data_IF_750299304121
#
_entry.id   IF_750299304121
#
_cell.length_a   1.000
_cell.length_b   1.000
_cell.length_c   1.000
_cell.angle_alpha   90.00
_cell.angle_beta   90.00
_cell.angle_gamma   90.00
#
_symmetry.space_group_name_H-M   'P 1'
#
loop_
_entity.id
_entity.type
_entity.pdbx_description
1 polymer ?
#
# COMPACT_ATOMS: atom_id res chain seq x y z
N UNK A 1 5.60 -6.26 -11.01
CA UNK A 1 4.98 -7.69 -11.65
C UNK A 1 4.49 -7.85 -12.75
N UNK A 2 2.98 -7.63 -12.78
CA UNK A 2 1.69 -8.40 -13.64
C UNK A 2 2.11 -8.32 -15.30
N UNK A 3 3.22 -7.80 -15.46
CA UNK A 3 4.34 -7.43 -16.99
C UNK A 3 4.90 -8.73 -17.37
N UNK A 4 5.24 -9.14 -16.12
CA UNK A 4 6.05 -10.73 -16.55
C UNK A 4 5.21 -11.63 -17.33
N UNK A 5 3.71 -12.14 -16.58
CA UNK A 5 3.02 -12.53 -17.52
C UNK A 5 3.00 -12.59 -18.54
N UNK A 6 2.03 -13.56 -19.48
CA UNK A 6 1.41 -13.47 -20.74
C UNK A 6 0.55 -12.79 -21.03
N UNK A 7 -0.51 -12.52 -20.41
CA UNK A 7 -1.30 -10.84 -20.10
C UNK A 7 -2.45 -11.15 -19.44
N UNK A 8 -3.19 -9.95 -19.60
CA UNK A 8 -3.94 -9.45 -17.72
C UNK A 8 -5.56 -9.91 -18.70
N UNK A 9 -6.73 -10.32 -18.04
CA UNK A 9 -7.76 -9.96 -18.21
C UNK A 9 -8.38 -8.39 -18.22
N UNK A 10 -7.99 -7.74 -17.35
CA UNK A 10 -7.76 -6.39 -17.18
C UNK A 10 -7.25 -5.66 -18.49
N UNK A 11 -6.74 -6.07 -19.26
CA UNK A 11 -6.24 -5.71 -20.97
C UNK A 11 -6.16 -6.57 -21.66
N UNK A 12 -7.80 -7.28 -21.91
CA UNK A 12 -7.66 -8.15 -23.00
C UNK A 12 -6.53 -8.55 -24.40
N UNK A 13 -6.27 -7.03 -24.98
CA UNK A 13 -5.78 -7.30 -25.96
C UNK A 13 -4.57 -6.92 -26.17
N UNK A 14 -3.98 -7.15 -24.58
CA UNK A 14 -2.02 -6.43 -24.52
C UNK A 14 -1.48 -7.58 -24.30
N UNK A 15 0.06 -8.06 -24.81
CA UNK A 15 0.59 -9.20 -24.21
C UNK A 15 1.82 -8.66 -23.45
N UNK A 16 1.75 -9.09 -22.08
CA UNK A 16 3.06 -8.73 -21.39
C UNK A 16 4.34 -9.88 -21.83
N UNK A 17 5.36 -9.75 -21.01
CA UNK A 17 6.38 -10.24 -21.69
C UNK A 17 6.59 -12.15 -21.64
N UNK A 18 5.55 -12.81 -21.18
CA UNK A 18 5.41 -14.36 -21.46
C UNK A 18 6.52 -14.72 -20.59
N UNK A 19 6.92 -14.41 -19.74
CA UNK A 19 8.22 -15.35 -19.17
C UNK A 19 7.81 -15.92 -17.93
N UNK A 20 6.53 -15.68 -17.40
CA UNK A 20 5.87 -16.61 -16.72
C UNK A 20 4.59 -16.91 -17.70
N UNK A 21 4.68 -18.39 -17.78
CA UNK A 21 2.96 -18.81 -18.65
C UNK A 21 1.96 -19.02 -18.09
N UNK A 22 0.88 -17.92 -17.86
CA UNK A 22 -0.07 -17.53 -17.46
C UNK A 22 -0.69 -16.21 -17.65
N UNK A 23 -1.84 -16.40 -17.50
CA UNK A 23 -2.50 -15.00 -17.74
C UNK A 23 -2.74 -14.40 -16.42
N UNK A 24 -2.83 -13.29 -15.56
CA UNK A 24 -3.34 -12.75 -14.63
C UNK A 24 -5.00 -12.14 -14.85
N UNK A 25 -5.99 -13.08 -13.92
CA UNK A 25 -7.13 -13.14 -13.77
C UNK A 25 -7.94 -11.99 -12.57
N UNK A 26 -8.88 -11.87 -12.82
CA UNK A 26 -9.49 -11.38 -11.73
C UNK A 26 -10.25 -12.04 -10.51
N UNK A 27 -9.71 -11.15 -9.46
CA UNK A 27 -10.28 -12.41 -8.47
C UNK A 27 -12.02 -12.09 -8.15
N UNK A 28 -12.54 -13.64 -7.76
CA UNK A 28 -14.25 -13.49 -7.71
C UNK A 28 -14.86 -12.51 -7.21
N UNK A 29 -15.66 -12.01 -6.79
CA UNK A 29 -16.21 -11.13 -5.88
C UNK A 29 -17.37 -11.60 -5.59
N UNK A 30 -17.67 -12.91 -5.42
CA UNK A 30 -18.78 -13.26 -4.75
C UNK A 30 -18.95 -13.25 -3.53
N UNK A 31 -17.84 -13.61 -2.76
CA UNK A 31 -18.06 -13.86 -1.48
C UNK A 31 -16.91 -13.05 -0.87
N UNK A 32 -16.25 -11.70 -1.47
CA UNK A 32 -15.08 -10.58 -0.78
C UNK A 32 -15.16 -10.02 -1.35
N UNK A 33 -14.67 -8.68 -0.76
CA UNK A 33 -14.56 -7.23 -1.85
C UNK A 33 -13.51 -7.33 -2.74
N UNK A 34 -13.89 -6.80 -3.89
CA UNK A 34 -12.78 -7.09 -5.21
C UNK A 34 -12.56 -5.24 -5.25
N UNK A 35 -11.37 -4.47 -5.14
CA UNK A 35 -10.31 -5.13 -4.95
C UNK A 35 -9.60 -5.50 -3.86
N UNK A 36 -8.20 -6.40 -3.75
CA UNK A 36 -8.16 -6.96 -2.31
C UNK A 36 -6.83 -5.72 -2.09
N UNK A 37 -7.69 -4.82 -1.36
CA UNK A 37 -6.55 -3.78 -0.85
C UNK A 37 -6.73 -3.86 1.14
N UNK A 38 -5.34 -3.62 1.39
CA UNK A 38 -4.86 -3.65 2.37
C UNK A 38 -3.86 -5.07 2.71
N UNK A 39 -3.35 -5.20 4.45
CA UNK A 39 -2.09 -5.45 4.58
C UNK A 39 -2.18 -7.04 4.54
N UNK A 40 -1.78 -7.53 4.13
CA UNK A 40 -2.23 -9.47 4.10
C UNK A 40 -0.64 -10.36 4.26
N UNK A 41 -0.78 -11.20 4.24
CA UNK A 41 0.55 -12.22 4.23
C UNK A 41 1.13 -12.02 3.14
N UNK A 42 2.67 -12.34 3.16
CA UNK A 42 3.14 -13.55 1.81
C UNK A 42 4.27 -14.63 2.06
N UNK A 43 3.67 -15.69 2.23
CA UNK A 43 3.83 -17.14 2.36
C UNK A 43 4.95 -17.35 1.63
N UNK A 44 5.80 -18.07 2.66
CA UNK A 44 7.07 -18.60 1.77
C UNK A 44 6.57 -20.28 0.94
N UNK A 45 6.81 -20.10 -0.60
CA UNK A 45 6.53 -21.48 -1.23
C UNK A 45 6.99 -22.32 -0.50
N UNK A 46 8.66 -22.36 -0.86
CA UNK A 46 9.71 -22.73 -0.04
C UNK A 46 9.72 -23.68 1.32
N UNK A 47 9.30 -22.49 2.36
CA UNK A 47 9.79 -22.39 3.65
C UNK A 47 8.35 -22.09 4.57
N UNK A 48 6.98 -23.16 4.19
CA UNK A 48 5.70 -22.34 4.57
C UNK A 48 5.57 -22.59 6.16
N UNK A 49 6.65 -23.21 6.86
CA UNK A 49 6.60 -22.86 9.02
C UNK A 49 7.48 -21.46 8.64
N UNK A 50 8.01 -20.77 7.88
CA UNK A 50 8.37 -19.19 8.47
C UNK A 50 7.44 -18.58 8.59
N UNK A 51 7.45 -17.62 9.62
CA UNK A 51 6.58 -16.60 9.54
C UNK A 51 6.35 -16.15 8.34
N UNK A 52 5.62 -15.78 8.17
CA UNK A 52 5.57 -14.88 6.98
C UNK A 52 5.60 -13.29 7.60
N UNK A 53 5.98 -12.77 6.46
CA UNK A 53 5.93 -11.32 6.88
C UNK A 53 4.47 -10.73 6.50
N UNK A 54 4.04 -9.11 6.34
CA UNK A 54 2.76 -8.72 6.26
C UNK A 54 3.46 -7.80 5.09
N UNK A 55 2.57 -7.74 4.02
CA UNK A 55 2.92 -6.37 3.27
C UNK A 55 1.41 -5.66 2.66
N UNK A 56 1.67 -4.77 1.90
CA UNK A 56 0.20 -3.97 1.35
C UNK A 56 0.55 -4.18 0.17
N UNK A 57 -1.10 -4.71 -0.33
CA UNK A 57 -1.68 -5.42 -1.78
C UNK A 57 -2.80 -4.00 -1.79
N UNK A 58 -2.99 -3.79 -3.26
CA UNK A 58 -4.15 -2.91 -3.81
C UNK A 58 -3.88 -3.42 -5.11
N UNK A 59 -4.99 -4.56 -5.30
CA UNK A 59 -5.27 -4.62 -7.04
C UNK A 59 -6.35 -5.71 -7.01
N UNK A 60 -7.48 -5.65 -8.05
CA UNK A 60 -8.41 -6.72 -8.78
C UNK A 60 -8.04 -7.77 -9.41
N UNK A 61 -6.81 -8.13 -9.89
CA UNK A 61 -6.07 -8.77 -10.80
C UNK A 61 -5.27 -9.72 -10.13
N UNK A 62 -4.84 -10.84 -10.21
CA UNK A 62 -4.20 -11.59 -9.49
C UNK A 62 -3.64 -12.91 -10.64
N UNK A 63 -2.18 -13.42 -10.30
CA UNK A 63 -2.06 -14.84 -10.97
C UNK A 63 -2.32 -15.73 -10.09
N UNK A 64 -3.72 -16.60 -10.20
CA UNK A 64 -3.64 -17.08 -9.33
C UNK A 64 -2.70 -18.71 -9.63
N UNK A 65 -2.52 -19.30 -8.14
CA UNK A 65 -1.48 -20.52 -8.04
C UNK A 65 -2.44 -21.71 -7.88
N UNK A 66 -2.39 -22.66 -9.06
CA UNK A 66 -2.70 -23.41 -9.44
C UNK A 66 -1.80 -24.18 -9.89
N UNK A 67 -0.80 -25.70 -8.91
CA UNK A 67 0.08 -26.46 -9.38
C UNK A 67 -0.49 -27.59 -10.29
N UNK A 68 -1.34 -28.18 -10.19
CA UNK A 68 -1.91 -28.76 -10.93
C UNK A 68 -2.11 -28.52 -12.46
N UNK A 69 -2.69 -27.41 -12.37
CA UNK A 69 -3.18 -26.88 -13.86
C UNK A 69 -1.90 -26.14 -14.10
N UNK A 70 -1.15 -25.64 -13.81
CA UNK A 70 -0.29 -24.49 -14.45
C UNK A 70 1.14 -24.64 -13.74
N UNK A 71 1.83 -26.24 -13.83
CA UNK A 71 2.88 -25.97 -13.27
C UNK A 71 4.31 -25.38 -13.68
N UNK A 72 4.10 -24.68 -14.60
CA UNK A 72 5.11 -23.77 -15.08
C UNK A 72 5.27 -22.72 -14.79
N UNK A 73 4.13 -22.08 -14.37
CA UNK A 73 3.70 -21.13 -13.99
C UNK A 73 3.82 -20.73 -12.00
N UNK A 74 3.45 -22.10 -11.35
CA UNK A 74 3.65 -22.21 -10.13
C UNK A 74 5.37 -22.24 -9.74
N UNK A 75 6.04 -22.08 -10.52
CA UNK A 75 7.46 -22.77 -10.33
C UNK A 75 8.12 -21.29 -10.45
N UNK A 76 7.34 -20.55 -10.75
CA UNK A 76 8.01 -19.05 -10.38
C UNK A 76 7.72 -18.28 -8.80
N UNK A 77 6.65 -18.76 -8.45
CA UNK A 77 6.13 -18.55 -7.17
C UNK A 77 7.29 -18.69 -5.88
N UNK A 78 7.72 -17.78 -5.28
CA UNK A 78 8.55 -17.14 -4.13
C UNK A 78 7.48 -17.28 -2.96
N UNK A 79 6.74 -16.15 -2.89
CA UNK A 79 5.89 -16.09 -2.16
C UNK A 79 4.29 -16.40 -2.82
N UNK A 80 3.51 -17.01 -1.80
CA UNK A 80 2.06 -16.91 -2.49
C UNK A 80 1.23 -16.21 -1.16
N UNK A 81 0.09 -15.89 -1.33
CA UNK A 81 -0.92 -15.73 -0.31
C UNK A 81 -2.15 -15.83 -0.71
N UNK A 82 -3.44 -15.92 0.69
CA UNK A 82 -4.78 -16.68 -0.01
C UNK A 82 -5.50 -15.02 0.72
N UNK A 83 -6.45 -14.89 -0.56
CA UNK A 83 -7.44 -14.11 -0.22
C UNK A 83 -8.78 -14.33 -0.69
N UNK A 84 -9.65 -15.09 0.75
CA UNK A 84 -10.74 -15.08 0.77
C UNK A 84 -11.07 -16.75 0.48
N UNK A 85 -10.78 -17.48 -0.29
CA UNK A 85 -11.05 -18.91 -1.00
C UNK A 85 -10.21 -19.04 -2.12
N UNK A 86 -9.06 -17.79 -2.02
CA UNK A 86 -7.88 -18.15 -3.43
C UNK A 86 -6.97 -17.84 -3.32
N UNK A 87 -6.17 -18.69 -3.71
CA UNK A 87 -4.46 -18.61 -3.22
C UNK A 87 -3.78 -18.00 -4.66
N UNK A 88 -3.03 -16.77 -4.91
CA UNK A 88 -2.31 -16.46 -5.65
C UNK A 88 -0.78 -16.46 -5.25
N UNK A 89 -0.14 -16.16 -6.93
CA UNK A 89 1.67 -15.65 -6.51
C UNK A 89 1.63 -14.21 -5.78
N UNK A 90 1.82 -13.95 -4.75
CA UNK A 90 2.54 -12.80 -4.59
C UNK A 90 3.70 -12.29 -4.67
N UNK A 91 4.44 -13.28 -4.82
CA UNK A 91 5.95 -12.70 -5.61
C UNK A 91 6.49 -13.51 -6.27
N UNK A 92 7.33 -13.42 -7.34
CA UNK A 92 7.71 -14.35 -8.38
C UNK A 92 9.25 -14.18 -8.22
N UNK A 93 9.98 -15.36 -8.32
CA UNK A 93 11.77 -15.55 -8.16
C UNK A 93 12.06 -16.43 -9.29
N UNK A 94 13.34 -15.92 -10.14
CA UNK A 94 13.90 -17.02 -11.20
C UNK A 94 15.20 -16.24 -11.32
N UNK A 95 15.98 -16.83 -11.14
CA UNK A 95 17.54 -16.05 -11.20
C UNK A 95 17.53 -15.07 -11.08
N UNK A 96 18.16 -13.77 -11.82
CA UNK A 96 18.02 -12.34 -11.52
C UNK A 96 16.66 -11.63 -11.60
N UNK A 97 15.87 -12.40 -12.20
CA UNK A 97 13.92 -11.32 -12.15
C UNK A 97 13.78 -11.97 -10.66
N UNK A 98 12.79 -10.94 -10.31
CA UNK A 98 12.05 -10.39 -8.90
C UNK A 98 10.97 -9.96 -9.36
N UNK A 99 9.69 -10.03 -8.83
CA UNK A 99 8.88 -9.40 -8.68
C UNK A 99 7.61 -9.38 -7.95
N UNK A 100 7.10 -8.52 -6.94
CA UNK A 100 6.00 -8.45 -5.73
C UNK A 100 4.60 -7.75 -6.56
N UNK A 101 3.80 -8.62 -6.00
CA UNK A 101 2.14 -8.24 -6.41
C UNK A 101 1.95 -7.27 -5.23
N UNK A 102 2.68 -7.26 -4.20
CA UNK A 102 2.14 -5.77 -3.10
C UNK A 102 3.95 -5.03 -3.52
N UNK A 103 3.24 -3.91 -2.48
CA UNK A 103 4.11 -2.82 -2.57
C UNK A 103 5.11 -2.85 -1.66
N UNK A 104 6.16 -3.22 -2.01
CA UNK A 104 7.40 -2.94 -0.65
C UNK A 104 7.54 -1.14 -0.43
N UNK A 105 7.18 -0.53 -0.96
CA UNK A 105 7.30 0.60 -0.48
C UNK A 105 6.44 1.53 0.25
N UNK A 106 5.26 0.71 -0.19
CA UNK A 106 3.57 0.58 0.63
C UNK A 106 3.97 0.13 2.01
N UNK A 107 4.71 -0.79 2.09
CA UNK A 107 5.03 -1.65 2.88
C UNK A 107 5.78 -1.73 4.46
N UNK A 108 6.26 -0.05 4.75
CA UNK A 108 6.62 -0.04 6.04
C UNK A 108 7.99 -0.23 6.06
N UNK A 109 8.72 -0.99 7.40
CA UNK A 109 9.72 -1.20 7.59
C UNK A 109 9.87 -2.73 6.90
N UNK A 110 8.95 -3.59 6.99
CA UNK A 110 9.12 -5.20 6.22
C UNK A 110 9.51 -5.10 4.58
N UNK A 111 8.84 -4.06 3.89
CA UNK A 111 8.94 -3.53 2.76
C UNK A 111 10.41 -2.98 2.15
N UNK A 112 10.82 -2.01 3.02
CA UNK A 112 12.01 -1.46 2.95
C UNK A 112 13.57 -2.68 3.01
N UNK A 113 12.99 -3.74 4.35
CA UNK A 113 14.30 -4.43 4.36
C UNK A 113 13.96 -5.23 3.05
N UNK A 114 12.75 -5.86 2.42
CA UNK A 114 13.38 -6.33 1.11
C UNK A 114 13.61 -5.93 -0.02
N UNK A 115 13.64 -4.07 -0.29
CA UNK A 115 14.05 -3.34 -1.08
C UNK A 115 15.54 -3.72 -0.86
N UNK A 116 16.07 -3.73 0.34
CA UNK A 116 17.22 -2.84 0.67
C UNK A 116 18.23 -4.47 0.61
N UNK A 117 17.55 -5.81 1.23
CA UNK A 117 18.14 -6.82 0.84
C UNK A 117 18.15 -7.33 -0.43
N UNK A 118 17.51 -6.68 -1.52
CA UNK A 118 17.54 -6.72 -2.90
C UNK A 118 18.19 -6.02 -3.29
N UNK A 119 18.69 -4.84 -3.21
CA UNK A 119 19.59 -4.11 -3.87
C UNK A 119 21.16 -4.04 -2.99
N UNK A 120 21.73 -5.14 -1.97
CA UNK A 120 22.70 -5.03 -1.02
C UNK A 120 23.49 -6.35 -1.96
N UNK A 121 22.26 -7.45 -2.23
CA UNK A 121 22.80 -8.68 -2.83
C UNK A 121 23.20 -8.59 -4.03
N UNK A 122 24.39 -9.07 -4.09
CA UNK A 122 25.09 -9.31 -5.63
C UNK A 122 24.34 -10.05 -6.35
N UNK A 123 24.27 -9.44 -8.18
CA UNK A 123 23.79 -10.05 -8.86
C UNK A 123 23.99 -11.68 -9.55
N UNK A 124 25.69 -11.99 -8.80
CA UNK A 124 25.93 -13.35 -8.98
C UNK A 124 25.42 -13.88 -7.56
N UNK A 125 24.86 -13.43 -7.05
CA UNK A 125 24.42 -13.90 -5.63
C UNK A 125 22.94 -14.74 -6.18
N UNK A 126 22.29 -13.36 -6.35
CA UNK A 126 21.05 -13.59 -6.86
C UNK A 126 20.92 -14.70 -7.69
N UNK A 127 21.76 -14.63 -8.53
CA UNK A 127 21.29 -15.48 -10.21
C UNK A 127 22.34 -17.19 -9.75
N UNK A 128 23.29 -17.27 -8.47
CA UNK A 128 23.46 -18.49 -8.55
C UNK A 128 22.77 -18.96 -7.25
N UNK A 129 21.64 -17.80 -6.40
CA UNK A 129 20.61 -18.94 -5.94
C UNK A 129 19.81 -19.25 -7.18
N UNK A 130 19.90 -20.36 -7.32
CA UNK A 130 18.64 -21.67 -8.17
C UNK A 130 18.05 -20.80 -6.92
N UNK A 131 16.54 -20.59 -7.34
CA UNK A 131 15.76 -21.23 -6.77
C UNK A 131 15.56 -22.50 -7.23
N UNK A 132 15.96 -23.44 -6.23
CA UNK A 132 15.46 -24.58 -6.81
C UNK A 132 13.91 -24.45 -7.26
N UNK A 133 14.32 -24.58 -8.84
CA UNK A 133 12.58 -24.67 -9.60
C UNK A 133 11.92 -25.58 -8.97
N UNK A 134 10.70 -25.60 -8.26
CA UNK A 134 9.77 -26.32 -7.63
C UNK A 134 10.07 -27.19 -9.02
N UNK A 135 11.20 -28.52 -9.24
CA UNK A 135 10.82 -29.25 -9.88
C UNK A 135 9.49 -30.19 -9.63
N UNK A 136 8.64 -29.69 -8.40
CA UNK A 136 7.27 -29.97 -8.40
C UNK A 136 6.92 -28.90 -7.30
N UNK A 137 6.13 -28.11 -7.90
CA UNK A 137 5.22 -27.03 -6.79
C UNK A 137 4.44 -27.52 -6.05
N UNK A 138 4.67 -26.98 -4.47
CA UNK A 138 3.72 -27.63 -3.82
C UNK A 138 2.13 -27.35 -3.88
N UNK A 139 1.29 -28.26 -3.52
CA UNK A 139 -0.25 -27.85 -3.25
C UNK A 139 -0.28 -27.38 -2.26
N UNK A 140 -0.57 -26.29 -2.24
CA UNK A 140 -1.17 -25.37 -1.14
C UNK A 140 -2.98 -25.86 -0.44
N UNK A 141 -2.92 -25.70 0.65
CA UNK A 141 -4.31 -26.12 1.21
C UNK A 141 -4.70 -25.11 1.27
N UNK A 142 -6.02 -24.27 1.19
CA UNK A 142 -6.50 -23.31 1.98
C UNK A 142 -6.73 -22.79 3.67
N UNK A 143 -6.26 -22.04 4.00
CA UNK A 143 -6.23 -21.54 5.47
C UNK A 143 -7.75 -21.28 5.62
N UNK A 144 -8.20 -21.85 6.80
CA UNK A 144 -9.63 -21.99 7.53
C UNK A 144 -9.86 -20.47 6.93
N UNK A 145 -9.67 -19.08 7.14
CA UNK A 145 -9.42 -17.68 6.49
C UNK A 145 -7.90 -16.79 6.22
N UNK A 146 -8.15 -16.30 5.81
CA UNK A 146 -6.97 -15.04 5.39
C UNK A 146 -6.14 -14.71 5.98
N UNK A 147 -5.41 -13.87 6.28
CA UNK A 147 -4.53 -13.31 7.10
C UNK A 147 -4.51 -11.25 6.50
N UNK A 148 -5.74 -11.41 5.96
CA UNK A 148 -6.19 -9.90 5.36
C UNK A 148 -6.29 -9.27 7.16
N UNK A 149 -5.27 -8.15 7.13
CA UNK A 149 -4.96 -7.15 8.71
C UNK A 149 -6.41 -6.51 8.67
N UNK A 150 -7.03 -5.68 9.71
CA UNK A 150 -8.16 -4.67 9.73
C UNK A 150 -7.12 -3.61 9.54
N UNK A 151 -7.28 -3.52 8.67
CA UNK A 151 -6.73 -1.88 8.57
C UNK A 151 -7.00 -0.63 9.32
N UNK A 152 -6.50 0.00 9.83
CA UNK A 152 -6.29 1.19 10.51
C UNK A 152 -6.03 2.69 10.23
N UNK A 153 -7.11 3.26 9.44
CA UNK A 153 -6.82 4.58 8.83
C UNK A 153 -6.73 5.90 10.06
N UNK A 154 -5.62 6.59 10.08
CA UNK A 154 -5.66 7.96 10.55
C UNK A 154 -6.05 8.88 9.81
N UNK A 155 -7.05 10.15 10.07
CA UNK A 155 -7.35 10.99 9.01
C UNK A 155 -6.93 12.31 9.89
N UNK A 156 -6.75 13.17 8.93
CA UNK A 156 -6.61 14.98 9.36
C UNK A 156 -7.21 15.46 8.29
N UNK A 157 -7.75 16.42 8.90
CA UNK A 157 -8.20 17.92 7.95
C UNK A 157 -6.94 18.99 7.79
N UNK A 158 -6.67 19.09 6.69
CA UNK A 158 -5.59 19.93 6.11
C UNK A 158 -6.70 21.51 5.73
N UNK A 159 -6.55 22.73 6.24
CA UNK A 159 -6.49 23.30 5.95
C UNK A 159 -5.65 25.03 5.81
N UNK A 160 -6.55 26.16 5.05
CA UNK A 160 -5.19 27.32 5.34
C UNK A 160 -6.27 28.38 6.44
N UNK A 161 -5.07 28.44 7.49
CA UNK A 161 -5.17 30.00 8.10
C UNK A 161 -5.35 31.05 7.77
N UNK A 162 -5.23 32.17 8.21
CA UNK A 162 -5.71 33.51 7.60
C UNK A 162 -4.11 34.09 7.26
N UNK A 163 -3.22 33.73 7.06
CA UNK A 163 -1.83 33.87 6.61
C UNK A 163 -1.60 33.25 5.83
N UNK A 164 -2.28 32.48 5.03
CA UNK A 164 -2.65 30.99 4.57
C UNK A 164 -1.25 29.93 4.34
N UNK A 165 -1.04 29.65 5.80
CA UNK A 165 -0.34 28.18 6.15
C UNK A 165 -1.18 27.38 6.00
N UNK A 166 -0.46 25.92 6.11
CA UNK A 166 -1.05 24.87 6.09
C UNK A 166 -1.55 24.41 7.70
N UNK A 167 -2.24 24.13 8.51
CA UNK A 167 -2.35 23.74 9.54
C UNK A 167 -3.36 22.79 9.68
N UNK A 168 -3.28 21.80 10.86
CA UNK A 168 -4.06 20.96 10.81
C UNK A 168 -5.08 20.76 12.41
N UNK A 169 -6.75 21.01 11.60
CA UNK A 169 -7.46 20.98 13.02
C UNK A 169 -8.02 20.33 13.46
N UNK A 170 -8.48 20.11 14.68
CA UNK A 170 -9.59 19.00 15.30
C UNK A 170 -11.06 19.00 14.25
N UNK A 171 -11.27 17.00 13.62
CA UNK A 171 -12.30 17.56 13.12
C UNK A 171 -13.97 17.52 13.88
N UNK A 172 -14.10 17.63 15.05
CA UNK A 172 -15.07 17.92 16.12
C UNK A 172 -15.65 18.79 16.49
N UNK A 173 -15.28 20.33 15.82
CA UNK A 173 -16.18 21.07 16.12
C UNK A 173 -15.99 22.07 14.74
N UNK A 174 -16.66 22.75 14.18
CA UNK A 174 -17.18 23.74 13.32
C UNK A 174 -16.52 24.97 14.14
N UNK A 175 -16.73 24.88 15.56
CA UNK A 175 -15.44 26.35 16.04
C UNK A 175 -14.15 26.04 16.02
N UNK A 176 -13.42 26.09 15.33
CA UNK A 176 -12.14 26.19 15.15
C UNK A 176 -10.94 27.06 15.66
N UNK A 177 -11.43 28.27 15.97
CA UNK A 177 -11.16 29.35 16.65
C UNK A 177 -11.18 29.51 18.03
N UNK A 178 -9.95 29.94 18.44
CA UNK A 178 -9.80 30.06 20.32
C UNK A 178 -10.39 31.00 20.46
N UNK A 179 -11.28 30.92 21.67
CA UNK A 179 -12.34 31.31 22.40
C UNK A 179 -11.50 32.51 23.15
N UNK A 180 -11.13 33.67 22.94
CA UNK A 180 -10.89 35.08 23.70
C UNK A 180 -11.89 35.01 24.84
N UNK A 181 -10.98 35.36 26.11
CA UNK A 181 -11.51 35.49 27.46
C UNK A 181 -12.42 36.85 27.06
N UNK A 182 -13.50 36.74 27.57
CA UNK A 182 -14.86 37.88 27.59
C UNK A 182 -14.27 38.81 28.47
N UNK A 183 -13.56 39.20 28.94
CA UNK A 183 -13.41 40.90 29.04
C UNK A 183 -14.32 42.13 28.63
N UNK A 184 -15.07 42.61 29.25
CA UNK A 184 -15.90 43.59 28.93
C UNK A 184 -15.41 44.86 27.90
N UNK A 185 -15.35 44.92 27.19
CA UNK A 185 -15.11 46.07 26.39
C UNK A 185 -15.67 45.86 24.89
N UNK A 186 -17.11 46.75 24.47
CA UNK A 186 -17.73 46.63 23.32
C UNK A 186 -16.78 47.07 21.67
N UNK A 187 -15.80 46.00 21.82
CA UNK A 187 -14.79 45.67 20.08
C UNK A 187 -15.68 44.84 19.53
N UNK A 188 -15.62 44.93 18.09
CA UNK A 188 -16.25 43.91 17.37
C UNK A 188 -15.58 42.65 17.28
N UNK A 189 -16.19 41.63 17.52
CA UNK A 189 -15.18 40.12 18.09
C UNK A 189 -14.80 39.67 16.57
N UNK A 190 -13.29 40.13 16.37
CA UNK A 190 -12.83 39.28 15.30
C UNK A 190 -12.57 37.57 15.71
N UNK A 191 -13.03 36.89 15.26
CA UNK A 191 -12.98 35.39 16.17
C UNK A 191 -11.57 35.37 16.10
N UNK A 192 -10.93 34.27 17.34
CA UNK A 192 -9.78 34.10 17.58
C UNK A 192 -8.81 33.50 17.05
N UNK A 193 -7.76 33.12 16.82
CA UNK A 193 -6.51 32.38 16.15
C UNK A 193 -7.21 30.86 15.64
N UNK A 194 -7.00 30.42 14.38
CA UNK A 194 -7.14 28.70 13.87
C UNK A 194 -6.40 28.23 14.69
N UNK A 195 -6.68 27.05 15.54
CA UNK A 195 -6.22 25.80 16.53
C UNK A 195 -5.28 24.78 15.75
N UNK A 196 -3.68 25.49 15.81
CA UNK A 196 -3.06 24.79 15.01
C UNK A 196 -2.69 23.08 15.79
N UNK A 197 -2.92 21.88 15.43
CA UNK A 197 -2.29 20.56 15.65
C UNK A 197 -0.75 20.42 14.93
N UNK A 198 -0.57 21.29 14.53
CA UNK A 198 0.91 21.44 14.07
C UNK A 198 0.92 21.22 12.46
N UNK A 199 2.05 21.45 11.96
CA UNK A 199 2.17 21.28 10.12
C UNK A 199 2.16 19.95 9.94
N UNK A 200 0.70 19.64 8.50
CA UNK A 200 0.26 18.38 8.32
C UNK A 200 1.52 17.39 8.10
N UNK A 201 2.62 17.58 7.62
CA UNK A 201 3.53 16.85 7.75
C UNK A 201 4.33 16.18 8.75
N UNK A 202 4.35 16.55 9.89
CA UNK A 202 4.90 16.53 11.23
C UNK A 202 3.84 15.40 11.79
N UNK A 203 2.73 15.82 11.50
CA UNK A 203 1.00 14.82 12.41
C UNK A 203 1.42 13.74 11.25
N UNK A 204 1.32 13.54 10.15
CA UNK A 204 1.37 11.79 9.14
C UNK A 204 2.63 11.51 9.82
N UNK A 205 3.88 11.96 9.95
CA UNK A 205 5.17 10.95 10.59
C UNK A 205 4.72 10.54 11.56
N UNK A 206 4.07 11.34 12.60
CA UNK A 206 3.71 10.78 14.25
C UNK A 206 2.21 9.71 13.65
N UNK A 207 1.20 9.73 13.41
CA UNK A 207 0.63 8.76 12.98
C UNK A 207 1.52 7.72 12.17
N UNK A 208 2.09 7.66 11.17
CA UNK A 208 2.91 6.49 10.86
C UNK A 208 3.84 5.67 12.09
N UNK A 209 4.27 6.53 12.57
CA UNK A 209 5.36 5.93 14.02
C UNK A 209 4.21 5.88 14.89
N UNK A 210 3.12 5.47 14.96
CA UNK A 210 1.80 5.13 15.79
C UNK A 210 1.66 4.10 15.28
N UNK A 211 1.81 3.79 14.03
CA UNK A 211 1.52 2.48 13.62
C UNK A 211 0.31 2.13 12.77
N UNK A 212 -0.40 3.75 11.71
CA UNK A 212 -1.53 3.78 11.22
C UNK A 212 -0.80 3.02 9.58
N UNK A 213 -1.70 2.12 9.55
CA UNK A 213 -1.78 1.50 8.00
C UNK A 213 -2.27 2.71 6.82
N UNK A 214 -2.79 3.30 6.89
CA UNK A 214 -2.63 4.11 5.93
C UNK A 214 -3.22 5.49 6.85
N UNK A 215 -2.53 6.80 5.96
CA UNK A 215 -2.81 8.43 6.33
C UNK A 215 -3.90 8.65 5.67
N UNK A 216 -4.92 9.84 6.08
CA UNK A 216 -5.93 10.37 4.62
C UNK A 216 -5.94 11.88 5.34
N UNK A 217 -5.59 12.28 3.91
CA UNK A 217 -5.36 13.66 4.18
C UNK A 217 -6.78 14.58 3.42
N UNK A 218 -7.54 15.29 4.75
CA UNK A 218 -8.58 16.16 4.13
C UNK A 218 -8.47 17.38 3.67
N UNK A 219 -8.07 17.43 2.30
CA UNK A 219 -8.23 18.64 1.99
C UNK A 219 -8.75 19.75 1.82
N UNK A 220 -9.39 20.04 2.37
CA UNK A 220 -10.54 21.56 2.87
C UNK A 220 -9.84 22.76 2.86
N UNK A 221 -8.69 22.88 1.92
CA UNK A 221 -8.01 24.45 1.64
C UNK A 221 -8.62 25.11 0.90
N UNK A 222 -8.85 26.37 0.95
CA UNK A 222 -9.84 27.02 0.34
C UNK A 222 -9.36 28.36 -0.66
N UNK A 223 -8.15 28.00 -1.53
CA UNK A 223 -7.46 28.82 -1.95
C UNK A 223 -8.04 29.29 -3.59
N UNK A 224 -8.10 30.99 -3.41
CA UNK A 224 -9.39 31.67 -4.53
C UNK A 224 -8.51 31.87 -5.69
N UNK A 225 -6.91 31.87 -5.54
CA UNK A 225 -6.20 32.16 -6.72
C UNK A 225 -4.71 31.07 -6.64
N UNK A 226 -5.10 29.86 -6.94
CA UNK A 226 -3.84 29.31 -6.80
C UNK A 226 -3.84 28.07 -7.77
N UNK A 227 -3.08 28.43 -9.13
CA UNK A 227 -2.19 27.85 -10.13
C UNK A 227 -2.54 26.12 -9.44
N UNK A 228 -2.70 25.24 -10.58
CA UNK A 228 -3.10 23.99 -10.01
C UNK A 228 -1.46 23.32 -9.56
N UNK A 229 -0.89 23.52 -10.54
CA UNK A 229 0.71 23.26 -9.60
C UNK A 229 1.23 23.73 -8.95
N UNK A 230 0.78 24.83 -8.06
CA UNK A 230 1.61 25.34 -6.97
C UNK A 230 0.78 25.34 -6.20
N UNK A 231 -0.48 24.28 -6.09
CA UNK A 231 -1.08 24.01 -4.90
C UNK A 231 -0.41 23.58 -3.72
N UNK A 232 -0.31 23.79 -2.56
CA UNK A 232 0.51 24.04 -1.43
C UNK A 232 0.15 22.35 -1.00
N UNK A 233 -1.15 21.79 -1.37
CA UNK A 233 -1.52 20.12 -0.86
C UNK A 233 -0.47 19.35 -1.52
N UNK A 234 0.15 19.60 -2.85
CA UNK A 234 0.66 18.36 -3.51
C UNK A 234 2.39 18.82 -2.44
N UNK A 235 2.99 19.82 -2.12
CA UNK A 235 3.87 19.99 -1.32
C UNK A 235 3.87 19.37 -0.32
N UNK A 236 2.67 19.54 0.76
CA UNK A 236 2.20 18.54 1.57
C UNK A 236 2.50 16.84 1.27
N UNK A 237 2.01 16.27 0.66
CA UNK A 237 1.54 14.79 -0.20
C UNK A 237 2.94 14.30 -0.36
N UNK A 238 4.24 15.49 -1.07
CA UNK A 238 5.36 15.07 -1.34
C UNK A 238 6.10 14.64 -0.25
N UNK A 239 6.36 15.71 0.59
CA UNK A 239 6.85 16.12 2.03
C UNK A 239 6.41 14.73 3.12
N UNK A 240 5.30 14.01 2.82
CA UNK A 240 4.57 13.13 3.73
C UNK A 240 5.24 11.77 3.21
N UNK A 241 5.69 11.71 2.08
CA UNK A 241 5.94 10.63 1.21
C UNK A 241 7.56 10.61 1.34
N UNK A 242 8.36 11.61 2.00
CA UNK A 242 9.54 11.59 2.41
C UNK A 242 9.93 10.51 3.32
#
# INVERSE_FOLDING_TARGET
MQILFQASEESPNFHGLGVVPTTIDRFDDFVKTVPHMGWNSADLVQSPDVEPAFYYFVHSYCAKYCPADRPDAASWAYTTTQYGGEIFISSVRRGNVFGTQFHPEKSGAAGLALIDNWLRTPEAERSASKPESLCSPPTLSLKPRDNLSKRIIACMDVRSDDDGNLIVTKGDQYDVREKVPSGHSMQVKTGGAVRNLGKPVTLASKYYAAGADEICLLNITSFRHSPLQDQPMLAVVRAAAE
#
